data_IF_999197213172
#
_entry.id   IF_999197213172
#
_cell.length_a   1.000
_cell.length_b   1.000
_cell.length_c   1.000
_cell.angle_alpha   90.00
_cell.angle_beta   90.00
_cell.angle_gamma   90.00
#
_symmetry.space_group_name_H-M   'P 1'
#
loop_
_entity.id
_entity.type
_entity.pdbx_description
1 polymer ?
#
# COMPACT_ATOMS: atom_id res chain seq x y z
N UNK A 1 -23.60 9.84 4.04
CA UNK A 1 -22.98 8.68 4.82
C UNK A 1 -23.28 7.22 4.29
N UNK A 2 -23.67 6.88 3.09
CA UNK A 2 -24.24 5.98 2.40
C UNK A 2 -23.30 6.18 1.83
N UNK A 3 -22.88 6.70 0.75
CA UNK A 3 -22.03 6.73 -0.67
C UNK A 3 -20.46 6.22 0.38
N UNK A 4 -19.87 6.86 1.73
CA UNK A 4 -18.94 7.43 2.30
C UNK A 4 -18.72 5.94 2.53
N UNK A 5 -19.62 4.91 3.44
CA UNK A 5 -19.06 3.77 3.49
C UNK A 5 -18.86 2.80 2.20
N UNK A 6 -19.85 2.63 1.44
CA UNK A 6 -19.61 1.92 -0.48
C UNK A 6 -18.18 2.42 -0.14
N UNK A 7 -17.81 3.46 -0.67
CA UNK A 7 -16.16 4.11 -0.77
C UNK A 7 -15.38 3.43 -0.50
N UNK A 8 -15.08 3.64 0.75
CA UNK A 8 -14.47 2.65 2.18
C UNK A 8 -14.60 1.37 1.93
N UNK A 9 -15.69 0.32 1.41
CA UNK A 9 -15.52 -1.11 1.40
C UNK A 9 -15.20 -1.13 -0.08
N UNK A 10 -15.10 -0.35 -1.02
CA UNK A 10 -14.17 -0.53 -2.43
C UNK A 10 -12.51 -0.29 -2.11
N UNK A 11 -12.64 0.69 -1.18
CA UNK A 11 -11.12 0.75 -1.03
C UNK A 11 -10.10 -0.14 -0.32
N UNK A 12 -10.85 -0.64 0.65
CA UNK A 12 -10.82 -1.68 1.60
C UNK A 12 -10.08 -3.04 0.47
N UNK A 13 -11.20 -3.11 -0.29
CA UNK A 13 -11.33 -4.50 -1.03
C UNK A 13 -9.94 -3.86 -2.19
N UNK A 14 -9.76 -2.86 -2.67
CA UNK A 14 -8.60 -2.45 -3.48
C UNK A 14 -7.41 -3.16 -2.63
N UNK A 15 -7.29 -2.61 -1.30
CA UNK A 15 -6.26 -3.11 -0.34
C UNK A 15 -5.90 -4.87 -0.50
N UNK A 16 -6.75 -5.48 -0.03
CA UNK A 16 -7.29 -6.31 -0.13
C UNK A 16 -6.43 -7.39 -1.34
N UNK A 17 -7.59 -6.81 -2.44
CA UNK A 17 -7.27 -7.53 -3.82
C UNK A 17 -5.42 -6.95 -4.28
N UNK A 18 -5.05 -5.87 -4.11
CA UNK A 18 -3.61 -6.20 -4.47
C UNK A 18 -2.81 -6.78 -3.91
N UNK A 19 -3.16 -6.30 -2.54
CA UNK A 19 -1.95 -7.74 -1.09
C UNK A 19 -2.16 -8.91 -2.25
N UNK A 20 -3.05 -9.67 -2.49
CA UNK A 20 -3.15 -10.75 -2.93
C UNK A 20 -2.40 -11.26 -3.95
N UNK A 21 -2.40 -10.06 -5.08
CA UNK A 21 -1.87 -10.14 -6.39
C UNK A 21 -0.52 -10.04 -6.41
N UNK A 22 0.30 -9.45 -5.11
CA UNK A 22 1.59 -9.72 -4.81
C UNK A 22 2.00 -10.69 -4.04
N UNK A 23 1.41 -11.60 -3.40
CA UNK A 23 1.40 -12.62 -2.84
C UNK A 23 1.51 -13.97 -3.79
N UNK A 24 0.35 -13.79 -4.68
CA UNK A 24 0.01 -14.50 -5.94
C UNK A 24 1.63 -14.54 -7.05
N UNK A 25 2.16 -13.66 -6.96
CA UNK A 25 3.54 -13.20 -7.78
C UNK A 25 4.35 -14.06 -6.99
N UNK A 26 4.43 -13.61 -5.81
CA UNK A 26 5.48 -14.59 -4.96
C UNK A 26 5.48 -16.60 -4.98
N UNK A 27 3.99 -16.47 -4.62
CA UNK A 27 3.74 -17.90 -4.86
C UNK A 27 3.88 -18.46 -6.47
N UNK A 28 4.05 -17.96 -7.02
CA UNK A 28 4.18 -18.00 -8.57
C UNK A 28 5.64 -18.43 -8.45
N UNK A 29 6.77 -18.15 -8.09
CA UNK A 29 8.46 -17.81 -8.04
C UNK A 29 8.44 -18.97 -6.62
N UNK A 30 7.90 -19.18 -5.39
CA UNK A 30 8.43 -20.02 -4.44
C UNK A 30 7.15 -20.63 -4.06
N UNK A 31 6.27 -21.53 -4.36
CA UNK A 31 4.75 -21.87 -3.68
C UNK A 31 5.06 -22.24 -2.13
N UNK A 32 4.48 -21.81 -1.36
CA UNK A 32 3.94 -22.14 -0.10
C UNK A 32 2.95 -22.59 0.51
N UNK A 33 2.76 -23.25 1.74
CA UNK A 33 1.43 -23.31 1.93
C UNK A 33 0.96 -22.20 2.95
N UNK A 34 1.86 -21.33 3.27
CA UNK A 34 1.75 -20.10 4.09
C UNK A 34 0.71 -19.31 3.19
N UNK A 35 1.94 -19.03 2.07
CA UNK A 35 1.42 -18.27 1.08
C UNK A 35 -0.17 -18.66 -0.16
N UNK A 36 -0.08 -19.71 0.13
CA UNK A 36 -1.66 -20.28 -0.61
C UNK A 36 -3.00 -20.05 0.48
N UNK A 37 -2.83 -20.30 1.88
CA UNK A 37 -3.73 -20.16 2.70
C UNK A 37 -4.05 -18.33 2.87
N UNK A 38 -3.09 -17.02 2.80
CA UNK A 38 -2.87 -16.47 2.80
C UNK A 38 -3.76 -15.58 1.69
N UNK A 39 -3.34 -16.23 0.32
CA UNK A 39 -4.22 -15.97 -0.71
C UNK A 39 -5.71 -16.09 -0.74
N UNK A 40 -5.52 -17.07 -0.12
CA UNK A 40 -7.54 -17.73 0.16
C UNK A 40 -7.96 -17.15 0.98
N UNK A 41 -7.45 -16.64 1.96
CA UNK A 41 -8.08 -15.80 3.35
C UNK A 41 -8.04 -14.77 3.09
N UNK A 42 -7.29 -14.06 2.42
CA UNK A 42 -7.02 -12.38 1.49
C UNK A 42 -8.91 -12.48 0.39
N UNK A 43 -8.96 -13.34 -0.48
CA UNK A 43 -10.06 -13.83 -1.04
C UNK A 43 -11.61 -13.39 -0.27
N UNK A 44 -11.53 -14.49 0.44
CA UNK A 44 -12.75 -14.31 1.20
C UNK A 44 -12.65 -13.23 2.19
N UNK A 45 -11.68 -12.59 2.74
CA UNK A 45 -11.93 -11.03 3.01
C UNK A 45 -12.11 -9.98 2.22
N UNK A 46 -12.29 -10.32 1.31
CA UNK A 46 -12.30 -9.25 -0.19
C UNK A 46 -14.07 -9.30 -0.06
N UNK A 47 -14.67 -10.48 -0.09
CA UNK A 47 -15.92 -11.11 -0.29
C UNK A 47 -17.16 -10.67 0.59
N UNK A 48 -15.98 -10.70 1.79
CA UNK A 48 -16.88 -9.94 3.06
C UNK A 48 -16.56 -8.63 3.52
N UNK A 49 -15.97 -7.78 3.27
CA UNK A 49 -15.71 -6.33 2.99
C UNK A 49 -16.76 -5.80 1.58
N UNK A 50 -16.75 -6.37 0.88
CA UNK A 50 -17.77 -5.54 0.02
C UNK A 50 -19.42 -5.94 0.28
N UNK A 51 -19.58 -6.27 1.50
CA UNK A 51 -21.23 -6.47 2.12
C UNK A 51 -21.05 -6.12 3.45
N UNK A 52 -20.21 -5.09 4.15
CA UNK A 52 -20.07 -4.53 5.11
C UNK A 52 -21.20 -3.26 5.20
N UNK A 53 -21.54 -3.13 6.56
CA UNK A 53 -22.94 -2.65 7.03
C UNK A 53 -22.03 -1.63 7.70
N UNK A 54 -21.25 -1.71 8.67
CA UNK A 54 -20.77 -0.93 9.73
C UNK A 54 -19.25 -0.60 9.00
N UNK A 55 -18.59 0.32 9.62
CA UNK A 55 -17.56 0.90 9.92
C UNK A 55 -16.53 0.33 10.82
N UNK A 56 -17.14 -0.77 11.77
CA UNK A 56 -15.95 -1.27 12.72
C UNK A 56 -16.04 -2.53 12.09
N UNK A 57 -17.13 -3.18 11.38
CA UNK A 57 -16.96 -4.85 10.55
C UNK A 57 -15.56 -4.75 10.09
N UNK A 58 -15.65 -3.12 8.96
CA UNK A 58 -14.69 -3.35 7.93
C UNK A 58 -13.59 -3.13 7.93
N UNK A 59 -13.30 -2.33 9.23
CA UNK A 59 -11.63 -2.05 10.07
C UNK A 59 -11.51 -3.28 10.33
N UNK A 60 -12.26 -4.04 11.07
CA UNK A 60 -11.82 -5.72 11.47
C UNK A 60 -11.80 -5.99 10.52
N UNK A 61 -12.21 -6.27 9.22
CA UNK A 61 -11.79 -6.91 8.05
C UNK A 61 -10.50 -6.64 7.34
N UNK A 62 -10.33 -5.24 7.18
CA UNK A 62 -9.01 -4.61 6.80
C UNK A 62 -7.99 -5.07 7.86
N UNK A 63 -7.97 -4.88 9.17
CA UNK A 63 -7.07 -5.70 10.03
C UNK A 63 -6.84 -6.72 9.91
N UNK A 64 -7.70 -7.70 10.14
CA UNK A 64 -7.75 -9.43 9.42
C UNK A 64 -6.60 -9.49 8.65
N UNK A 65 -7.15 -8.51 7.37
CA UNK A 65 -6.74 -8.60 6.05
C UNK A 65 -5.15 -8.39 5.94
N UNK A 66 -4.86 -7.42 6.81
CA UNK A 66 -3.19 -6.74 7.00
C UNK A 66 -2.20 -8.01 7.88
N UNK A 67 -3.05 -8.64 8.97
CA UNK A 67 -2.28 -9.35 9.53
C UNK A 67 -2.14 -10.71 8.75
N UNK A 68 -2.81 -11.16 8.24
CA UNK A 68 -2.78 -12.56 7.87
C UNK A 68 -2.08 -11.98 6.29
N UNK A 69 -1.66 -11.17 5.31
CA UNK A 69 -1.27 -10.51 4.54
C UNK A 69 0.65 -10.45 4.87
N UNK A 70 0.77 -9.75 6.19
CA UNK A 70 2.09 -8.91 6.48
C UNK A 70 2.78 -10.49 7.02
N UNK A 71 2.02 -11.49 7.45
CA UNK A 71 2.91 -12.91 8.04
C UNK A 71 3.57 -13.56 6.83
N UNK A 72 2.24 -13.93 5.66
CA UNK A 72 2.63 -14.20 4.74
C UNK A 72 3.47 -13.51 3.42
N UNK A 73 3.75 -11.85 3.53
CA UNK A 73 4.97 -11.14 3.62
C UNK A 73 6.16 -11.77 3.86
N UNK A 74 6.25 -12.11 4.90
CA UNK A 74 7.78 -12.29 5.79
C UNK A 74 8.32 -13.38 5.04
N UNK A 75 7.33 -13.88 4.41
CA UNK A 75 7.96 -15.24 4.29
C UNK A 75 8.48 -15.56 2.78
N UNK A 76 8.17 -13.87 2.15
CA UNK A 76 8.69 -13.66 0.93
C UNK A 76 9.94 -13.12 0.63
N UNK A 77 10.47 -12.79 1.91
CA UNK A 77 11.98 -12.64 1.99
C UNK A 77 12.87 -13.45 1.94
N UNK A 78 14.00 -13.18 1.15
CA UNK A 78 14.58 -14.65 0.71
C UNK A 78 16.14 -13.89 1.55
N UNK A 79 15.99 -12.79 2.08
CA UNK A 79 17.92 -12.40 2.28
C UNK A 79 17.70 -12.51 4.30
N UNK A 80 18.19 -13.18 4.35
CA UNK A 80 18.39 -13.60 5.91
C UNK A 80 18.74 -12.44 7.04
N UNK A 81 19.39 -11.72 6.55
CA UNK A 81 19.28 -10.14 6.53
C UNK A 81 18.30 -9.25 7.28
N UNK A 82 17.26 -9.95 7.18
CA UNK A 82 15.87 -8.88 6.90
C UNK A 82 14.77 -9.66 7.28
N UNK A 83 14.48 -10.07 8.93
CA UNK A 83 13.48 -10.62 9.29
C UNK A 83 12.21 -9.95 9.87
N UNK A 84 11.19 -10.23 9.08
CA UNK A 84 9.71 -9.85 9.49
C UNK A 84 8.93 -10.62 9.54
N UNK A 85 8.31 -10.60 11.37
CA UNK A 85 7.68 -11.34 11.71
C UNK A 85 5.71 -10.53 11.16
N UNK A 86 5.96 -9.43 11.79
CA UNK A 86 4.52 -8.61 11.95
C UNK A 86 5.37 -6.97 11.70
N UNK A 87 3.86 -6.46 11.43
CA UNK A 87 4.15 -4.75 10.95
C UNK A 87 3.87 -3.93 12.84
N UNK A 88 5.02 -3.53 12.54
CA UNK A 88 5.52 -2.21 13.57
C UNK A 88 5.46 -0.82 13.14
N UNK A 89 4.92 -0.23 13.74
CA UNK A 89 4.70 1.22 12.99
C UNK A 89 5.05 2.41 13.89
N UNK A 90 4.76 2.38 14.70
CA UNK A 90 5.63 3.69 16.07
C UNK A 90 6.49 3.06 17.61
N UNK A 91 7.38 2.81 17.50
CA UNK A 91 8.30 2.97 16.09
C UNK A 91 8.32 1.36 15.62
N UNK A 92 9.16 1.49 14.43
CA UNK A 92 8.93 0.55 13.82
C UNK A 92 10.48 -0.24 14.06
N UNK A 93 10.31 -1.48 14.80
CA UNK A 93 11.10 -2.48 15.56
C UNK A 93 12.19 -3.25 14.63
N UNK A 94 12.35 -3.10 13.23
CA UNK A 94 13.95 -3.57 12.44
C UNK A 94 13.18 -3.37 10.98
N UNK A 95 14.91 -3.56 10.08
CA UNK A 95 14.65 -2.35 8.71
C UNK A 95 14.19 -2.85 8.06
N UNK A 96 13.05 -4.00 8.16
CA UNK A 96 11.79 -4.54 6.80
C UNK A 96 10.52 -3.29 7.26
N UNK A 97 10.44 -3.35 8.27
CA UNK A 97 9.59 -2.12 9.23
C UNK A 97 9.80 -0.48 8.61
N UNK A 98 10.86 -0.52 8.84
CA UNK A 98 11.63 0.61 8.63
C UNK A 98 11.37 1.50 7.31
N UNK A 99 11.63 0.05 6.33
CA UNK A 99 11.77 0.32 4.52
C UNK A 99 10.24 0.31 4.44
N UNK A 100 9.27 -0.52 4.90
CA UNK A 100 7.77 -0.03 4.78
C UNK A 100 7.04 1.40 5.50
N UNK A 101 7.78 1.41 6.29
CA UNK A 101 7.00 3.07 6.79
C UNK A 101 7.71 3.99 5.99
N UNK A 102 9.17 4.36 5.56
CA UNK A 102 9.72 4.89 4.74
C UNK A 102 9.31 5.20 3.76
N UNK A 103 9.04 3.92 2.80
CA UNK A 103 8.56 3.89 1.56
C UNK A 103 6.65 4.74 1.86
N UNK A 104 5.76 4.02 2.86
CA UNK A 104 4.42 4.72 2.67
C UNK A 104 4.51 6.49 3.41
N UNK A 105 5.48 6.63 3.90
CA UNK A 105 5.37 8.22 4.20
C UNK A 105 5.75 9.38 2.87
N UNK A 106 6.75 8.48 1.50
CA UNK A 106 7.13 9.23 0.70
C UNK A 106 6.06 9.14 -0.40
N UNK A 107 5.23 7.99 -0.92
CA UNK A 107 3.96 7.65 -1.34
C UNK A 107 2.81 8.42 -0.93
N UNK A 108 2.30 8.25 0.28
CA UNK A 108 1.55 9.24 1.32
C UNK A 108 1.89 10.85 0.59
N UNK A 109 3.20 11.48 0.89
CA UNK A 109 3.61 12.74 0.32
C UNK A 109 3.40 13.16 -1.06
N UNK A 110 3.39 12.23 -1.53
CA UNK A 110 3.11 12.19 -3.00
C UNK A 110 1.50 11.98 -3.74
N UNK A 111 0.96 11.37 -3.29
CA UNK A 111 -0.72 11.29 -3.60
C UNK A 111 -0.85 12.66 -2.76
N UNK A 112 -0.90 12.94 -1.48
CA UNK A 112 -0.97 14.10 -0.88
C UNK A 112 -0.68 15.61 -1.78
N UNK A 113 -0.06 15.39 -2.08
CA UNK A 113 0.72 16.78 -3.25
C UNK A 113 -0.51 16.99 -4.48
N UNK A 114 -0.93 15.51 -4.97
CA UNK A 114 -1.55 15.32 -5.81
C UNK A 114 -3.14 15.69 -5.84
N UNK A 115 -3.83 15.30 -4.83
CA UNK A 115 -5.02 15.97 -4.24
C UNK A 115 -4.47 17.51 -3.91
N UNK A 116 -3.85 18.32 -3.51
CA UNK A 116 -3.87 19.53 -3.90
C UNK A 116 -3.94 20.28 -4.44
N UNK A 117 -3.18 19.75 -5.66
CA UNK A 117 -3.26 20.35 -6.58
C UNK A 117 -4.01 19.72 -7.61
N UNK A 118 -5.03 18.97 -7.39
CA UNK A 118 -6.11 18.66 -8.14
C UNK A 118 -7.47 19.59 -7.29
N UNK A 119 -6.78 20.36 -6.30
CA UNK A 119 -8.15 21.09 -5.58
C UNK A 119 -9.09 20.25 -4.63
N UNK A 120 -8.55 19.38 -4.48
CA UNK A 120 -9.35 18.44 -3.36
C UNK A 120 -9.01 18.86 -1.38
N UNK A 121 -9.88 18.67 -0.92
CA UNK A 121 -9.48 18.63 -0.02
C UNK A 121 -9.90 17.42 0.72
N UNK A 122 -7.84 17.52 1.70
CA UNK A 122 -7.06 16.54 2.08
C UNK A 122 -8.04 15.64 3.47
N UNK A 123 -8.32 16.22 4.19
CA UNK A 123 -9.23 16.04 5.03
C UNK A 123 -10.58 15.59 5.16
N UNK A 124 -11.45 15.37 3.55
CA UNK A 124 -12.46 14.42 2.75
C UNK A 124 -11.78 12.72 2.90
N UNK A 125 -12.10 12.57 3.92
CA UNK A 125 -11.77 11.00 4.25
C UNK A 125 -12.62 10.06 4.07
N UNK A 126 -13.08 9.10 3.20
CA UNK A 126 -14.07 8.04 3.40
C UNK A 126 -13.88 7.01 4.35
N UNK A 127 -12.51 6.32 4.31
CA UNK A 127 -11.94 4.98 5.40
C UNK A 127 -11.52 5.57 6.72
N UNK A 128 -10.69 6.46 6.23
CA UNK A 128 -9.74 6.87 7.86
C UNK A 128 -10.32 8.27 8.44
N UNK A 129 -10.55 8.67 9.57
CA UNK A 129 -11.32 9.57 10.00
C UNK A 129 -10.66 10.78 10.22
N UNK A 130 -11.06 11.88 9.55
CA UNK A 130 -10.16 13.28 9.35
C UNK A 130 -10.04 13.41 11.36
N UNK A 131 -9.08 13.89 11.32
CA UNK A 131 -8.51 14.71 12.76
C UNK A 131 -7.65 15.77 11.98
N UNK A 132 -7.86 17.43 12.62
CA UNK A 132 -7.80 18.58 12.21
C UNK A 132 -5.94 18.63 11.71
N UNK A 133 -5.11 17.33 12.01
CA UNK A 133 -3.85 17.27 11.52
C UNK A 133 -3.55 15.99 10.44
N UNK A 134 -4.58 15.22 10.20
CA UNK A 134 -4.48 14.40 8.94
C UNK A 134 -5.07 14.15 7.97
N UNK A 135 -4.48 14.22 7.00
CA UNK A 135 -4.97 14.46 5.61
C UNK A 135 -6.08 13.07 5.23
N UNK A 136 -6.83 12.48 5.59
CA UNK A 136 -7.79 11.54 5.90
C UNK A 136 -7.80 10.88 4.09
N UNK A 137 -7.68 11.47 3.16
CA UNK A 137 -7.96 11.25 1.41
C UNK A 137 -6.56 10.55 0.98
N UNK A 138 -5.61 11.33 1.36
CA UNK A 138 -4.44 10.33 1.21
C UNK A 138 -4.29 9.31 1.63
N UNK A 139 -4.31 9.11 3.12
CA UNK A 139 -4.66 7.70 4.13
C UNK A 139 -5.38 6.82 2.96
N UNK A 140 -6.79 7.18 2.30
CA UNK A 140 -7.41 6.25 2.05
C UNK A 140 -6.79 5.82 0.40
N UNK A 141 -6.58 6.64 -0.41
CA UNK A 141 -6.03 6.72 -1.55
C UNK A 141 -4.72 5.89 -1.74
N UNK A 142 -3.88 6.11 -0.38
CA UNK A 142 -2.40 5.46 -1.16
C UNK A 142 -2.87 3.69 -0.32
N UNK A 143 -3.94 3.29 -0.02
CA UNK A 143 -4.69 1.70 0.76
C UNK A 143 -4.25 1.07 -1.04
N UNK A 144 -4.65 1.67 -1.76
CA UNK A 144 -4.76 0.74 -2.94
C UNK A 144 -3.21 0.59 -3.68
N UNK A 145 -2.23 1.54 -3.40
CA UNK A 145 -1.14 1.45 -4.00
C UNK A 145 0.34 1.07 -2.87
N UNK A 146 -0.33 1.17 -1.73
CA UNK A 146 0.71 0.24 -0.95
C UNK A 146 1.36 -1.03 -1.35
N UNK A 147 0.01 -1.89 -1.52
CA UNK A 147 1.40 -3.29 -1.89
C UNK A 147 2.05 -3.76 -3.35
N UNK A 148 1.22 -2.33 -4.28
CA UNK A 148 2.18 -2.73 -6.03
C UNK A 148 2.90 -1.95 -6.26
N UNK A 149 2.58 -0.67 -5.04
CA UNK A 149 4.45 0.02 -5.36
C UNK A 149 5.46 -0.40 -4.15
N UNK A 150 5.02 -0.14 -3.01
CA UNK A 150 6.04 0.14 -2.22
C UNK A 150 5.98 -1.21 -1.36
N UNK A 151 5.34 -2.08 -0.95
CA UNK A 151 5.53 -3.23 -0.72
C UNK A 151 6.48 -4.37 -1.71
N UNK A 152 6.02 -3.83 -2.87
CA UNK A 152 6.66 -5.15 -4.06
C UNK A 152 7.95 -4.37 -4.40
N UNK A 153 8.37 -3.16 -3.79
CA UNK A 153 9.72 -1.96 -3.79
C UNK A 153 10.70 -2.81 -2.35
N UNK A 154 10.27 -3.27 -1.40
CA UNK A 154 10.62 -3.35 -0.63
C UNK A 154 10.95 -5.17 -0.55
N UNK A 155 10.62 -5.85 -0.79
CA UNK A 155 10.74 -7.38 -1.72
C UNK A 155 12.12 -6.71 -2.21
N UNK A 156 12.09 -6.38 -3.84
CA UNK A 156 12.56 -5.74 -4.59
C UNK A 156 14.17 -5.30 -4.10
N UNK A 157 14.19 -4.79 -3.24
CA UNK A 157 15.46 -3.94 -2.49
C UNK A 157 15.74 -5.07 -1.62
N UNK A 158 15.27 -5.25 -1.01
CA UNK A 158 15.76 -6.42 0.25
C UNK A 158 16.22 -7.55 -0.70
N UNK A 159 15.86 -8.49 -1.56
CA UNK A 159 16.14 -9.99 -2.02
C UNK A 159 16.89 -9.63 -3.54
N UNK A 160 16.76 -8.47 -3.50
CA UNK A 160 17.87 -7.90 -4.41
C UNK A 160 19.81 -7.67 -3.84
N UNK A 161 19.36 -7.48 -2.66
CA UNK A 161 20.59 -7.10 -1.89
C UNK A 161 21.25 -5.47 -2.25
N UNK A 162 20.18 -4.94 -2.71
CA UNK A 162 20.61 -3.41 -2.59
C UNK A 162 20.72 -2.78 -1.84
N UNK A 163 20.17 -3.14 -0.58
CA UNK A 163 19.73 -2.49 1.11
C UNK A 163 20.82 -3.48 2.04
N UNK A 164 21.34 -3.45 2.58
CA UNK A 164 22.01 -4.29 3.90
C UNK A 164 21.63 -3.93 5.10
N UNK A 165 21.32 -4.30 5.75
CA UNK A 165 20.16 -4.44 7.01
C UNK A 165 21.64 -3.80 8.53
N UNK A 166 22.74 -3.73 8.43
CA UNK A 166 23.65 -3.31 8.92
C UNK A 166 24.19 -1.77 8.52
N UNK A 167 24.20 -1.53 7.31
CA UNK A 167 25.17 -0.51 6.79
C UNK A 167 23.88 0.45 6.27
N UNK A 168 22.69 0.40 6.03
CA UNK A 168 21.92 1.07 5.81
C UNK A 168 20.68 1.69 6.25
N UNK A 169 20.84 1.13 7.61
CA UNK A 169 19.72 1.48 9.43
C UNK A 169 20.70 1.77 10.18
N UNK A 170 19.54 2.56 11.18
CA UNK A 170 20.24 3.13 12.48
C UNK A 170 19.26 3.08 13.57
N UNK A 171 19.56 2.29 14.70
CA UNK A 171 18.45 2.34 15.84
C UNK A 171 18.89 3.70 16.59
N UNK A 172 17.55 4.23 16.77
CA UNK A 172 17.44 5.47 17.71
C UNK A 172 15.82 5.72 18.50
N UNK A 173 15.70 6.03 19.64
CA UNK A 173 14.82 6.24 20.11
C UNK A 173 13.71 4.76 20.43
N UNK A 174 14.62 3.53 20.36
CA UNK A 174 13.48 2.49 20.79
C UNK A 174 13.02 2.16 19.28
N UNK A 175 13.55 2.79 18.07
CA UNK A 175 12.92 2.12 16.49
C UNK A 175 14.56 1.84 15.53
N UNK A 176 13.92 1.59 14.41
CA UNK A 176 14.95 1.58 13.52
C UNK A 176 14.73 2.32 12.19
N UNK A 177 15.54 3.20 11.53
CA UNK A 177 15.55 3.91 10.36
C UNK A 177 16.33 3.65 9.55
N UNK A 178 15.91 3.98 8.48
CA UNK A 178 17.40 4.51 7.56
C UNK A 178 18.11 5.43 7.56
N UNK A 179 19.56 5.26 7.64
CA UNK A 179 19.88 6.22 7.50
C UNK A 179 20.29 7.09 6.32
N UNK A 180 21.48 7.39 6.38
CA UNK A 180 21.71 8.38 4.42
C UNK A 180 21.60 7.40 3.67
N UNK A 181 22.52 6.75 3.67
CA UNK A 181 22.97 5.75 2.86
C UNK A 181 21.34 4.95 2.44
N UNK A 182 20.58 4.29 3.22
CA UNK A 182 19.64 3.71 2.74
C UNK A 182 18.64 4.76 2.48
N UNK A 183 18.11 5.46 2.59
CA UNK A 183 17.57 6.62 2.27
C UNK A 183 17.66 7.09 0.67
N UNK A 184 19.00 6.97 0.52
CA UNK A 184 19.51 7.77 -1.12
C UNK A 184 19.44 5.98 -1.90
N UNK A 185 18.99 5.21 -1.78
CA UNK A 185 19.60 3.62 -2.58
C UNK A 185 17.89 3.60 -2.35
N UNK A 186 16.69 3.76 -1.34
CA UNK A 186 15.28 3.56 -1.45
C UNK A 186 14.84 4.74 -2.59
N UNK A 187 14.81 5.88 -1.92
CA UNK A 187 14.67 7.01 -2.72
C UNK A 187 14.86 7.07 -4.66
N UNK A 188 15.54 6.00 -4.39
CA UNK A 188 16.41 6.21 -6.32
C UNK A 188 15.77 5.37 -6.77
N UNK A 189 16.12 4.03 -5.93
CA UNK A 189 14.69 2.97 -6.52
C UNK A 189 13.33 3.22 -6.52
N UNK A 190 12.96 3.88 -5.71
CA UNK A 190 11.44 4.77 -5.77
C UNK A 190 11.03 5.44 -7.02
N UNK A 191 12.10 6.12 -7.47
CA UNK A 191 11.56 7.35 -8.69
C UNK A 191 11.99 6.44 -10.13
N UNK A 192 12.90 5.41 -9.97
CA UNK A 192 12.59 4.19 -10.80
C UNK A 192 11.25 3.37 -11.35
N UNK A 193 10.68 3.64 -10.01
CA UNK A 193 9.56 2.49 -9.67
C UNK A 193 8.63 3.37 -10.14
N UNK A 194 8.74 4.71 -10.03
CA UNK A 194 7.31 5.73 -10.79
C UNK A 194 7.14 6.12 -12.09
N UNK A 195 8.75 5.43 -12.50
CA UNK A 195 8.77 5.95 -14.25
C UNK A 195 8.67 4.61 -15.05
N UNK A 196 8.86 3.64 -14.35
CA UNK A 196 8.51 2.40 -14.86
C UNK A 196 6.98 2.43 -15.70
N UNK A 197 6.88 2.22 -16.79
CA UNK A 197 5.68 2.30 -17.42
C UNK A 197 4.90 0.31 -17.22
N UNK A 198 4.14 0.91 -17.53
CA UNK A 198 2.61 -0.33 -17.26
C UNK A 198 1.43 -0.11 -18.12
N UNK A 199 1.48 -1.17 -19.07
CA UNK A 199 0.43 -1.20 -19.95
C UNK A 199 -0.55 -1.27 -19.45
N UNK A 200 -1.91 -0.27 -20.19
CA UNK A 200 -3.18 -0.64 -19.78
C UNK A 200 -3.82 -1.84 -20.72
N UNK A 201 -4.68 -2.06 -20.85
CA UNK A 201 -5.78 -2.66 -21.52
C UNK A 201 -6.11 -2.57 -23.20
N UNK A 202 -5.85 -1.05 -23.30
CA UNK A 202 -5.62 -0.08 -24.34
C UNK A 202 -4.43 -0.35 -25.56
N UNK A 203 -3.74 -0.90 -24.98
CA UNK A 203 -2.27 -0.58 -25.31
C UNK A 203 -1.50 0.72 -25.17
N UNK A 204 -1.68 1.42 -24.27
CA UNK A 204 -1.62 2.31 -23.97
C UNK A 204 -0.31 2.27 -22.95
N UNK A 205 1.18 3.21 -22.86
CA UNK A 205 1.94 2.37 -21.77
C UNK A 205 2.02 4.23 -21.10
N UNK A 206 1.70 4.18 -19.76
CA UNK A 206 2.11 5.37 -19.06
C UNK A 206 2.95 4.94 -17.60
N UNK A 207 3.54 5.77 -17.24
CA UNK A 207 4.66 5.42 -15.77
C UNK A 207 3.20 5.73 -14.60
N UNK A 208 3.88 4.77 -13.34
CA UNK A 208 3.38 4.40 -12.60
C UNK A 208 3.08 5.81 -11.96
N UNK A 209 3.29 6.77 -11.52
CA UNK A 209 2.76 8.16 -11.35
C UNK A 209 1.60 8.73 -11.74
N UNK A 210 1.72 8.34 -13.19
CA UNK A 210 0.83 8.93 -13.64
C UNK A 210 -0.56 7.99 -13.56
N UNK A 211 -0.47 7.07 -13.34
CA UNK A 211 -1.29 6.05 -12.68
C UNK A 211 -2.40 6.38 -11.30
N UNK A 212 -1.37 6.55 -10.38
CA UNK A 212 -1.79 7.64 -9.42
C UNK A 212 -2.82 8.55 -9.84
N UNK A 213 -2.33 9.98 -10.35
CA UNK A 213 -2.31 11.38 -10.92
C UNK A 213 -4.06 10.74 -11.31
N UNK A 214 -4.10 9.91 -12.39
CA UNK A 214 -5.45 9.25 -13.06
C UNK A 214 -6.47 9.36 -11.92
N UNK A 215 -5.70 8.50 -10.96
CA UNK A 215 -6.68 7.28 -9.58
C UNK A 215 -7.39 9.15 -8.93
N UNK A 216 -6.25 9.85 -8.44
CA UNK A 216 -6.97 11.20 -7.89
C UNK A 216 -7.38 12.05 -8.61
N UNK A 217 -7.86 11.68 -10.21
CA UNK A 217 -8.78 12.27 -11.11
C UNK A 217 -9.81 11.42 -10.98
N UNK A 218 -9.76 10.54 -10.87
CA UNK A 218 -11.63 9.62 -10.57
C UNK A 218 -11.77 9.99 -9.32
N UNK A 219 -11.65 9.97 -8.16
CA UNK A 219 -11.85 10.14 -7.10
C UNK A 219 -12.50 11.69 -6.96
N UNK A 220 -11.45 12.57 -7.83
CA UNK A 220 -12.32 14.23 -8.19
C UNK A 220 -13.62 13.92 -8.54
N UNK A 221 -13.52 13.32 -9.62
CA UNK A 221 -15.39 13.37 -10.38
C UNK A 221 -16.24 12.46 -9.64
N UNK A 222 -15.85 11.46 -8.46
CA UNK A 222 -16.24 10.77 -7.91
C UNK A 222 -17.53 11.86 -6.82
N UNK A 223 -16.11 13.17 -6.25
CA UNK A 223 -16.73 13.50 -5.51
C UNK A 223 -17.78 15.12 -6.19
N UNK A 224 -17.24 15.33 -7.24
CA UNK A 224 -18.23 16.27 -8.04
C UNK A 224 -19.62 15.93 -8.96
N UNK A 225 -19.44 14.49 -9.17
CA UNK A 225 -20.80 14.11 -9.89
C UNK A 225 -20.63 12.34 -9.36
N UNK A 226 -21.35 11.80 -8.19
CA UNK A 226 -21.81 11.01 -7.68
C UNK A 226 -22.43 9.76 -8.21
N UNK A 227 -22.65 10.46 -9.42
CA UNK A 227 -23.36 9.07 -10.42
C UNK A 227 -22.27 8.25 -11.10
N UNK A 228 -20.95 9.11 -10.90
CA UNK A 228 -19.78 8.59 -10.98
C UNK A 228 -19.27 7.48 -10.29
N UNK A 229 -19.60 6.49 -10.09
CA UNK A 229 -19.00 5.52 -9.11
C UNK A 229 -17.40 5.52 -8.99
N UNK A 230 -17.06 5.72 -7.77
CA UNK A 230 -15.28 5.37 -7.79
C UNK A 230 -15.30 4.11 -7.50
N UNK A 231 -14.02 3.69 -8.60
CA UNK A 231 -13.04 2.71 -9.15
C UNK A 231 -11.67 2.50 -8.34
N UNK A 232 -11.55 1.87 -7.53
CA UNK A 232 -10.17 2.06 -6.73
C UNK A 232 -8.94 0.98 -7.72
N UNK A 233 -7.99 1.96 -7.52
CA UNK A 233 -6.80 0.97 -8.41
C UNK A 233 -6.80 -0.57 -8.28
N UNK A 234 -6.59 -1.44 -9.19
CA UNK A 234 -6.36 -2.37 -9.57
C UNK A 234 -5.14 -2.98 -9.99
N UNK A 235 -4.11 -3.37 -8.89
CA UNK A 235 -2.65 -4.23 -9.72
C UNK A 235 -3.07 -5.69 -10.15
N UNK A 236 -2.70 -5.47 -12.03
CA UNK A 236 -2.87 -6.99 -12.36
C UNK A 236 -1.71 -7.78 -12.10
#
# INVERSE_FOLDING_TARGET
MKDKLLVACQIVQAKLKNSRTLLQRQYRRKPSEILDLAIKSLNYLTEKARNSETWERLMGLEGAGAAVYFKAFGTSISNSEFVFTERSKRPPGNPTNALLSFGYQVLWNHIYSLIELQGLDPYFGCLHQASERHAALASDLIEEFRAPIVDSLVLYLINRKIVNAEADFEYRNGGCYLNNSGRVKYLKAFVLRMEEKVSSNSGDSQPRWDLINQQVKVFKRFVYDSANQYQPYLNR
#
